data_IF_274528324633
#
_entry.id   IF_274528324633
#
_cell.length_a   1.000
_cell.length_b   1.000
_cell.length_c   1.000
_cell.angle_alpha   90.00
_cell.angle_beta   90.00
_cell.angle_gamma   90.00
#
_symmetry.space_group_name_H-M   'P 1'
#
loop_
_entity.id
_entity.type
_entity.pdbx_description
1 polymer ?
#
# COMPACT_ATOMS: atom_id res chain seq x y z
N UNK A 1 -13.82 45.53 -1.87
CA UNK A 1 -15.12 44.73 -1.51
C UNK A 1 -14.84 43.03 -1.94
N UNK A 2 -14.22 42.84 -1.25
CA UNK A 2 -14.66 40.68 -1.71
C UNK A 2 -14.49 40.40 -3.17
N UNK A 3 -13.29 39.65 -3.21
CA UNK A 3 -13.02 38.52 -4.49
C UNK A 3 -13.22 37.03 -3.33
N UNK A 4 -14.23 36.82 -3.66
CA UNK A 4 -14.48 35.25 -3.11
C UNK A 4 -14.07 34.26 -4.29
N UNK A 5 -13.58 33.39 -3.25
CA UNK A 5 -13.79 32.15 -3.02
C UNK A 5 -14.33 31.60 -4.50
N UNK A 6 -13.31 30.35 -5.27
CA UNK A 6 -13.74 29.34 -5.57
C UNK A 6 -12.84 29.03 -7.03
N UNK A 7 -11.94 27.93 -6.23
CA UNK A 7 -11.19 27.44 -7.51
C UNK A 7 -11.02 25.95 -6.82
N UNK A 8 -11.51 25.63 -6.03
CA UNK A 8 -12.02 23.89 -6.01
C UNK A 8 -12.12 23.44 -7.16
N UNK A 9 -11.71 22.75 -8.24
CA UNK A 9 -11.92 21.86 -9.03
C UNK A 9 -10.91 21.20 -10.10
N UNK A 10 -10.16 20.39 -9.67
CA UNK A 10 -9.56 19.45 -10.14
C UNK A 10 -8.91 17.60 -8.96
N UNK A 11 -10.34 17.32 -9.13
CA UNK A 11 -10.19 15.85 -8.58
C UNK A 11 -9.95 15.02 -9.53
N UNK A 12 -8.32 15.34 -9.80
CA UNK A 12 -7.65 14.38 -10.98
C UNK A 12 -7.64 13.02 -10.58
N UNK A 13 -8.86 11.98 -10.18
CA UNK A 13 -8.51 11.12 -9.82
C UNK A 13 -7.78 10.37 -10.72
N UNK A 14 -6.37 10.02 -10.59
CA UNK A 14 -5.30 9.13 -11.37
C UNK A 14 -5.19 8.10 -11.08
N UNK A 15 -5.79 7.47 -10.81
CA UNK A 15 -5.89 5.70 -11.33
C UNK A 15 -4.86 5.46 -11.87
N UNK A 16 -3.90 4.86 -10.89
CA UNK A 16 -2.37 4.60 -11.78
C UNK A 16 -2.55 3.19 -11.65
N UNK A 17 -2.98 2.83 -12.44
CA UNK A 17 -2.75 1.04 -12.59
C UNK A 17 -1.27 0.82 -13.37
N UNK A 18 -0.77 0.07 -12.02
CA UNK A 18 0.57 -0.52 -12.51
C UNK A 18 0.22 -1.75 -12.59
N UNK A 19 -0.35 -1.76 -14.39
CA UNK A 19 -0.42 -2.84 -14.79
C UNK A 19 0.75 -2.90 -15.05
N UNK A 20 2.19 -3.89 -14.36
CA UNK A 20 3.68 -3.90 -15.21
C UNK A 20 3.15 -5.68 -15.44
N UNK A 21 3.03 -5.84 -16.27
CA UNK A 21 3.09 -7.55 -17.06
C UNK A 21 4.53 -7.03 -17.93
N UNK A 22 5.40 -8.15 -17.81
CA UNK A 22 6.39 -8.21 -19.21
C UNK A 22 5.75 -8.37 -20.16
N UNK A 23 5.77 -7.72 -21.36
CA UNK A 23 4.66 -8.11 -22.07
C UNK A 23 5.65 -8.95 -23.29
N UNK A 24 6.93 -8.11 -23.18
CA UNK A 24 8.08 -9.19 -24.06
C UNK A 24 8.36 -10.39 -23.75
N UNK A 25 7.78 -11.16 -22.83
CA UNK A 25 8.12 -12.99 -22.59
C UNK A 25 7.51 -13.61 -23.52
N UNK A 26 5.50 -13.10 -23.97
CA UNK A 26 4.67 -13.65 -23.40
C UNK A 26 3.86 -14.22 -25.15
N UNK A 27 5.10 -13.87 -26.10
CA UNK A 27 5.01 -14.03 -27.51
C UNK A 27 4.95 -15.73 -27.72
N UNK A 28 5.77 -16.52 -27.21
CA UNK A 28 6.57 -17.67 -27.09
C UNK A 28 6.00 -18.84 -26.22
N UNK A 29 5.13 -18.66 -25.69
CA UNK A 29 4.36 -19.48 -24.54
C UNK A 29 3.01 -20.12 -25.04
N UNK A 30 2.57 -19.34 -25.61
CA UNK A 30 0.76 -20.10 -25.98
C UNK A 30 0.35 -21.29 -26.71
N UNK A 31 1.63 -22.06 -27.14
CA UNK A 31 1.55 -23.13 -27.74
C UNK A 31 1.83 -24.00 -26.81
N UNK A 32 2.08 -24.39 -25.57
CA UNK A 32 2.20 -25.70 -25.11
C UNK A 32 1.15 -25.84 -23.47
N UNK A 33 -0.18 -25.65 -23.61
CA UNK A 33 -1.48 -25.66 -23.16
C UNK A 33 -0.98 -25.48 -21.48
N UNK A 34 -0.31 -24.48 -21.17
CA UNK A 34 -0.12 -24.46 -19.36
C UNK A 34 -0.51 -22.83 -19.44
N UNK A 35 -1.95 -22.47 -19.20
CA UNK A 35 -2.46 -21.24 -18.69
C UNK A 35 -1.76 -20.75 -17.50
N UNK A 36 -0.19 -20.10 -17.68
CA UNK A 36 -0.13 -19.57 -16.50
C UNK A 36 -1.08 -18.83 -15.75
N UNK A 37 -0.59 -18.90 -14.27
CA UNK A 37 -1.71 -18.70 -13.38
C UNK A 37 -1.74 -16.77 -13.54
N UNK A 38 -2.64 -16.34 -13.41
CA UNK A 38 -2.65 -14.71 -13.03
C UNK A 38 -2.49 -14.03 -11.78
N UNK A 39 -1.08 -13.64 -11.87
CA UNK A 39 -1.44 -12.67 -10.00
C UNK A 39 -1.86 -11.53 -10.70
N UNK A 40 -2.97 -11.32 -9.31
CA UNK A 40 -3.81 -10.47 -9.32
C UNK A 40 -3.73 -9.80 -7.42
N UNK A 41 -3.52 -8.30 -7.53
CA UNK A 41 -3.16 -7.45 -6.70
C UNK A 41 -4.70 -7.82 -6.03
N UNK A 42 -4.59 -8.19 -4.34
CA UNK A 42 -6.14 -7.88 -3.56
C UNK A 42 -5.39 -6.69 -2.98
N UNK A 43 -5.93 -5.77 -2.61
CA UNK A 43 -6.07 -5.17 -1.65
C UNK A 43 -6.55 -5.20 -0.53
N UNK A 44 -6.38 -5.03 0.48
CA UNK A 44 -6.15 -5.80 1.76
C UNK A 44 -7.14 -4.16 3.26
N UNK A 45 -6.45 -3.24 2.15
CA UNK A 45 -6.86 -1.94 3.61
C UNK A 45 -6.41 -0.94 3.30
N UNK A 46 -6.23 0.46 3.90
CA UNK A 46 -5.79 1.48 4.12
C UNK A 46 -5.44 2.17 5.22
N UNK A 47 -4.49 2.71 5.64
CA UNK A 47 -3.93 3.66 6.80
C UNK A 47 -2.94 4.34 6.62
N UNK A 48 -3.55 5.73 7.39
CA UNK A 48 -3.30 7.01 6.87
C UNK A 48 -1.83 7.41 8.29
N UNK A 49 -0.56 8.05 8.04
CA UNK A 49 -0.08 8.20 8.78
C UNK A 49 -0.29 9.22 9.51
N UNK A 50 -0.48 9.50 10.47
CA UNK A 50 -0.45 10.40 11.63
C UNK A 50 0.83 11.00 12.03
N UNK A 51 1.80 10.29 12.43
CA UNK A 51 2.63 10.28 13.16
C UNK A 51 3.75 9.99 12.70
N UNK A 52 5.25 10.20 12.79
CA UNK A 52 6.48 9.55 12.74
C UNK A 52 7.39 9.61 13.62
N UNK A 53 7.50 8.30 14.24
CA UNK A 53 8.26 8.14 15.26
C UNK A 53 10.10 7.78 14.81
N UNK A 54 10.82 8.59 14.92
CA UNK A 54 12.42 8.06 14.70
C UNK A 54 13.05 7.44 15.72
N UNK A 55 13.25 6.16 15.30
CA UNK A 55 14.26 5.56 16.94
C UNK A 55 15.06 4.79 16.51
N UNK A 56 16.56 5.31 16.62
CA UNK A 56 17.89 4.98 16.49
C UNK A 56 17.89 3.45 16.88
N UNK A 57 18.76 3.10 15.72
CA UNK A 57 18.60 1.17 14.98
C UNK A 57 17.71 0.94 14.58
N UNK A 58 16.49 1.62 14.39
CA UNK A 58 15.13 0.98 14.07
C UNK A 58 14.51 1.60 12.77
N UNK A 59 15.18 2.81 12.57
CA UNK A 59 14.51 3.79 11.98
C UNK A 59 13.80 4.48 12.28
N UNK A 60 12.37 5.13 10.85
CA UNK A 60 11.09 5.45 11.19
C UNK A 60 10.40 4.53 11.24
N UNK A 61 9.27 4.75 12.19
CA UNK A 61 8.23 3.70 12.41
C UNK A 61 6.69 5.45 12.43
N UNK A 62 5.81 4.51 11.41
CA UNK A 62 4.94 5.26 11.13
C UNK A 62 3.84 4.67 12.13
N UNK A 63 3.64 5.64 12.79
CA UNK A 63 2.11 6.36 14.04
C UNK A 63 0.78 6.23 12.93
N UNK A 64 0.07 5.28 12.58
CA UNK A 64 -0.90 5.29 11.56
C UNK A 64 -1.96 4.86 11.90
N UNK A 65 -3.24 5.34 11.51
CA UNK A 65 -4.57 5.72 11.89
C UNK A 65 -5.02 4.48 10.95
N UNK A 66 -5.78 3.40 10.99
CA UNK A 66 -6.71 1.76 9.70
C UNK A 66 -7.95 3.03 9.11
N UNK A 67 -7.78 3.28 8.29
CA UNK A 67 -9.11 4.05 8.07
C UNK A 67 -9.94 3.23 7.26
N UNK A 68 -10.28 2.01 6.69
CA UNK A 68 -10.67 0.80 5.88
C UNK A 68 -10.07 -0.70 5.56
N UNK A 69 -10.95 -1.72 5.48
CA UNK A 69 -10.25 -2.81 5.62
C UNK A 69 -9.40 -3.36 6.66
N UNK A 70 -8.40 -4.01 6.94
CA UNK A 70 -7.43 -4.46 7.44
C UNK A 70 -5.76 -3.99 7.00
N UNK A 71 -4.86 -4.43 8.23
CA UNK A 71 -3.75 -4.27 7.50
C UNK A 71 -3.29 -5.59 8.36
N UNK A 72 -2.64 -5.88 7.42
CA UNK A 72 -1.65 -7.35 8.19
C UNK A 72 -0.47 -7.46 7.89
N UNK A 73 0.41 -7.79 8.89
CA UNK A 73 1.75 -8.21 9.10
C UNK A 73 2.29 -9.32 7.68
N UNK A 74 3.49 -8.74 7.36
CA UNK A 74 3.94 -9.61 5.90
C UNK A 74 3.67 -8.91 4.46
N UNK A 75 2.14 -8.68 4.57
CA UNK A 75 1.67 -7.74 3.93
C UNK A 75 2.64 -6.72 2.79
N UNK A 76 2.30 -6.62 0.83
CA UNK A 76 3.31 -5.72 0.47
C UNK A 76 2.68 -4.09 1.28
N UNK A 77 2.98 -3.28 1.03
CA UNK A 77 2.78 -1.55 1.36
C UNK A 77 3.01 -1.04 0.27
N UNK A 78 1.74 0.17 -0.56
CA UNK A 78 2.37 1.14 -1.20
C UNK A 78 2.08 2.50 -0.43
N UNK A 79 2.81 3.25 -0.58
CA UNK A 79 2.52 4.78 -0.27
C UNK A 79 2.19 6.09 -1.04
N UNK A 80 1.22 6.47 -0.76
CA UNK A 80 1.12 7.34 -1.29
C UNK A 80 0.90 8.74 -0.86
N UNK A 81 1.21 9.61 -1.08
CA UNK A 81 1.35 11.19 -0.70
C UNK A 81 0.91 12.47 -1.39
N UNK A 82 -0.13 13.06 -1.28
CA UNK A 82 -1.19 13.76 -2.17
C UNK A 82 -1.35 13.40 -3.63
N UNK A 83 -1.80 11.58 -3.70
CA UNK A 83 -2.11 11.05 -4.69
C UNK A 83 -1.25 10.49 -5.83
N UNK A 84 0.36 10.73 -5.45
CA UNK A 84 1.22 10.55 -6.44
C UNK A 84 1.72 9.41 -5.32
N UNK A 85 2.10 7.58 -6.11
CA UNK A 85 2.63 6.79 -5.54
C UNK A 85 4.24 7.28 -5.38
N UNK A 86 4.79 7.25 -3.93
CA UNK A 86 6.01 7.72 -3.23
C UNK A 86 7.03 6.04 -3.32
N UNK A 87 6.57 5.15 -2.93
CA UNK A 87 7.66 3.55 -2.94
C UNK A 87 6.24 2.76 -3.09
N UNK A 88 6.74 1.84 -3.51
CA UNK A 88 5.63 0.67 -4.22
C UNK A 88 6.46 -0.78 -3.62
N UNK A 89 5.40 -2.08 -3.33
CA UNK A 89 6.49 -3.23 -3.70
C UNK A 89 7.36 -3.36 -2.16
N UNK A 90 6.80 -2.54 -1.40
CA UNK A 90 7.82 -2.97 0.30
C UNK A 90 6.66 -3.69 1.01
N UNK A 91 7.55 -4.58 2.32
CA UNK A 91 6.91 -5.76 2.99
C UNK A 91 7.07 -4.53 4.39
N UNK A 92 5.49 -5.18 4.59
CA UNK A 92 5.52 -4.51 6.26
C UNK A 92 6.58 -5.44 7.38
N UNK A 93 7.54 -4.84 7.92
CA UNK A 93 8.96 -6.23 8.57
C UNK A 93 8.09 -6.32 9.88
N UNK A 94 7.53 -4.82 10.96
CA UNK A 94 7.02 -4.82 11.83
C UNK A 94 5.29 -3.98 11.86
N UNK A 95 4.59 -5.09 12.59
CA UNK A 95 2.95 -4.24 12.76
C UNK A 95 3.00 -4.38 14.40
N UNK A 96 2.76 -3.01 15.38
CA UNK A 96 2.23 -3.47 16.44
C UNK A 96 0.94 -2.21 16.95
N UNK A 97 0.75 -3.20 17.49
CA UNK A 97 -0.72 -2.68 18.59
C UNK A 97 0.07 -2.25 20.05
N UNK A 98 -0.12 -0.79 19.82
CA UNK A 98 0.87 -0.64 21.16
C UNK A 98 1.85 -0.79 21.43
N UNK A 99 2.16 -1.40 22.49
CA UNK A 99 3.39 -2.31 22.71
C UNK A 99 3.52 -3.60 21.92
N UNK A 100 2.35 -4.22 21.61
CA UNK A 100 2.42 -5.86 21.69
C UNK A 100 2.34 -5.83 20.27
N UNK A 101 2.85 -6.67 19.43
CA UNK A 101 3.16 -7.49 18.37
C UNK A 101 1.56 -7.74 18.09
N UNK A 102 1.32 -7.44 16.53
CA UNK A 102 -0.34 -7.95 15.45
C UNK A 102 -0.14 -8.66 14.81
N UNK A 103 -1.08 -9.47 14.62
CA UNK A 103 -0.78 -9.82 13.24
C UNK A 103 -1.41 -9.55 12.30
N UNK A 104 -2.50 -8.32 12.27
CA UNK A 104 -4.06 -7.72 11.80
C UNK A 104 -4.11 -6.97 12.85
N UNK A 105 -4.51 -5.58 11.90
CA UNK A 105 -4.86 -4.46 12.17
C UNK A 105 -6.37 -4.32 11.58
N UNK A 106 -7.33 -3.89 12.46
CA UNK A 106 -8.80 -3.57 11.44
C UNK A 106 -8.79 -2.25 11.47
N UNK A 107 -9.49 -1.41 10.26
CA UNK A 107 -10.62 -0.40 10.44
C UNK A 107 -10.61 0.31 11.66
N UNK A 108 -10.13 1.47 11.85
CA UNK A 108 -10.98 2.02 13.10
C UNK A 108 -10.05 1.71 14.53
N UNK A 109 -9.11 1.36 14.29
CA UNK A 109 -7.58 1.39 15.46
C UNK A 109 -6.53 1.82 14.55
N UNK A 110 -5.62 2.17 15.50
CA UNK A 110 -4.47 2.77 15.74
C UNK A 110 -3.17 1.39 15.66
N UNK A 111 -2.35 1.92 14.95
CA UNK A 111 -1.13 0.73 14.76
C UNK A 111 0.32 1.45 14.86
N UNK A 112 1.37 0.94 15.62
CA UNK A 112 3.11 1.47 14.92
C UNK A 112 2.88 0.00 13.48
N UNK A 113 3.64 0.96 12.42
CA UNK A 113 4.36 0.21 11.61
C UNK A 113 6.03 0.55 10.91
N UNK A 114 6.57 -0.87 10.76
CA UNK A 114 7.75 -0.38 10.09
C UNK A 114 7.72 -0.93 8.93
N UNK A 115 8.23 -0.35 8.30
CA UNK A 115 8.12 -0.74 6.57
C UNK A 115 9.76 -1.28 6.36
N UNK A 116 9.76 -2.22 5.56
CA UNK A 116 11.62 -2.75 5.14
C UNK A 116 12.47 -2.11 4.17
N UNK A 117 13.31 -1.46 4.42
CA UNK A 117 14.00 -0.83 3.53
C UNK A 117 13.48 0.20 3.22
N UNK A 118 12.53 1.33 3.67
CA UNK A 118 11.77 2.29 3.71
C UNK A 118 11.77 2.84 4.96
N UNK A 119 12.50 4.29 5.07
CA UNK A 119 12.31 5.30 5.59
C UNK A 119 12.37 6.41 5.37
N UNK A 120 11.73 6.92 4.17
CA UNK A 120 11.11 8.24 3.62
C UNK A 120 9.56 8.29 4.15
N UNK A 121 8.90 8.22 5.14
CA UNK A 121 7.77 8.18 5.29
C UNK A 121 7.45 9.62 6.18
N UNK A 122 6.31 10.18 5.87
CA UNK A 122 6.01 11.94 6.53
C UNK A 122 3.92 11.36 6.94
N UNK A 123 4.05 12.37 7.68
CA UNK A 123 2.50 12.61 8.23
C UNK A 123 1.73 12.67 6.92
N UNK A 124 -0.05 12.56 6.78
CA UNK A 124 -0.75 12.32 5.70
C UNK A 124 0.24 11.43 4.68
N UNK A 125 1.06 10.80 4.40
CA UNK A 125 1.20 9.56 3.67
C UNK A 125 -0.14 8.48 3.46
N UNK A 126 -0.11 7.59 3.17
CA UNK A 126 -1.10 6.88 2.70
C UNK A 126 -0.72 5.28 2.54
N UNK A 127 -0.84 4.32 3.43
CA UNK A 127 -0.69 2.80 3.16
C UNK A 127 -1.76 1.91 2.57
N UNK A 128 -1.53 1.61 1.32
CA UNK A 128 -1.96 0.62 1.03
C UNK A 128 -1.42 -0.51 0.85
N UNK A 129 -2.19 -1.51 1.98
CA UNK A 129 -1.76 -2.98 2.61
C UNK A 129 -2.58 -3.90 1.12
N UNK A 130 -1.66 -4.53 0.60
CA UNK A 130 -2.38 -5.59 -0.12
C UNK A 130 -1.17 -7.22 -0.68
N UNK A 131 -1.67 -7.86 -0.90
CA UNK A 131 -1.18 -8.93 -1.84
C UNK A 131 -1.09 -9.32 -2.57
N UNK A 132 -0.44 -9.94 -3.43
CA UNK A 132 -0.31 -10.91 -4.52
C UNK A 132 -1.23 -12.37 -4.95
N UNK A 133 -2.52 -12.51 -5.19
CA UNK A 133 -3.00 -13.52 -5.52
C UNK A 133 -2.72 -14.22 -6.57
N UNK A 134 -2.57 -15.95 -6.48
CA UNK A 134 -2.87 -16.73 -7.86
C UNK A 134 -4.21 -16.93 -8.25
N UNK A 135 -4.71 -16.17 -9.29
CA UNK A 135 -6.38 -16.59 -9.76
C UNK A 135 -5.89 -18.02 -10.98
N UNK A 136 -6.67 -18.78 -10.62
CA UNK A 136 -6.75 -19.99 -11.44
C UNK A 136 -7.95 -19.74 -12.79
N UNK A 137 -7.16 -19.51 -13.17
CA UNK A 137 -8.24 -19.53 -15.02
C UNK A 137 -9.19 -20.51 -14.70
N UNK A 138 -10.42 -20.46 -15.21
CA UNK A 138 -11.55 -21.57 -15.10
C UNK A 138 -12.10 -21.26 -16.35
N UNK A 139 -12.39 -21.95 -17.21
CA UNK A 139 -12.65 -22.07 -18.55
C UNK A 139 -13.88 -21.65 -18.55
#
# INVERSE_FOLDING_TARGET
GKARTVADQKSVEIRTYDVIYHITEDIKKAAEGLLEPELRQEVLGHAEVRQVFKVSKVGAIAGCYVTDGKIERDALIRVTRGDIVVENDRRLSQLKRFKDDAKEVRSGMECGMKIDGYDDIKEGDILECYKNVEVKRTL
#
